data_IF_921071438468
#
_entry.id   IF_921071438468
#
_cell.length_a   1.000
_cell.length_b   1.000
_cell.length_c   1.000
_cell.angle_alpha   90.00
_cell.angle_beta   90.00
_cell.angle_gamma   90.00
#
_symmetry.space_group_name_H-M   'P 1'
#
loop_
_entity.id
_entity.type
_entity.pdbx_description
1 polymer ?
#
# COMPACT_ATOMS: atom_id res chain seq x y z
N UNK A 1 -17.53 -14.26 -7.33
CA UNK A 1 -17.35 -12.96 -7.14
C UNK A 1 -15.43 -12.78 -7.13
N UNK A 2 -15.17 -12.43 -8.06
CA UNK A 2 -13.55 -11.98 -8.84
C UNK A 2 -12.77 -11.10 -8.06
N UNK A 3 -11.49 -11.27 -7.87
CA UNK A 3 -10.42 -10.43 -7.40
C UNK A 3 -9.40 -10.38 -8.37
N UNK A 4 -8.32 -9.38 -8.04
CA UNK A 4 -7.17 -9.95 -9.09
C UNK A 4 -5.86 -9.47 -7.71
N UNK A 5 -4.97 -10.18 -7.94
CA UNK A 5 -3.61 -10.60 -7.52
C UNK A 5 -2.46 -9.57 -8.44
N UNK A 6 -1.79 -8.35 -7.42
CA UNK A 6 -0.88 -7.76 -7.71
C UNK A 6 -0.15 -7.56 -6.83
N UNK A 7 1.23 -7.06 -7.33
CA UNK A 7 2.23 -6.84 -6.68
C UNK A 7 2.93 -5.31 -6.31
N UNK A 8 3.42 -4.96 -5.52
CA UNK A 8 3.86 -3.96 -5.36
C UNK A 8 6.05 -4.08 -5.65
N UNK A 9 6.45 -3.57 -6.73
CA UNK A 9 7.91 -3.10 -7.26
C UNK A 9 8.33 -3.02 -6.00
N UNK A 10 8.29 -2.41 -4.79
CA UNK A 10 9.29 -2.34 -3.98
C UNK A 10 9.68 -3.71 -3.17
N UNK A 11 9.30 -4.38 -3.21
CA UNK A 11 10.75 -6.02 -3.49
C UNK A 11 11.83 -6.10 -4.02
N UNK A 12 12.25 -5.43 -5.29
CA UNK A 12 12.76 -5.30 -6.40
C UNK A 12 13.33 -4.30 -6.36
N UNK A 13 12.87 -3.33 -6.01
CA UNK A 13 14.14 -1.69 -6.02
C UNK A 13 13.13 -0.83 -5.10
N UNK A 14 13.44 -0.68 -3.99
CA UNK A 14 13.45 -0.05 -2.75
C UNK A 14 13.22 2.00 -3.32
N UNK A 15 11.94 2.34 -3.21
CA UNK A 15 12.25 4.29 -3.91
C UNK A 15 12.78 5.09 -2.50
N UNK A 16 12.04 4.33 -1.47
CA UNK A 16 12.74 5.19 -0.32
C UNK A 16 14.26 4.59 0.69
N UNK A 17 15.21 3.75 -0.10
CA UNK A 17 16.22 3.27 -0.33
C UNK A 17 16.97 2.59 -1.85
N UNK A 18 17.29 3.65 -2.33
CA UNK A 18 17.98 3.27 -3.35
C UNK A 18 18.76 2.38 -3.76
N UNK A 19 19.59 2.06 -3.02
CA UNK A 19 21.00 1.13 -2.96
C UNK A 19 20.03 -0.57 -2.99
N UNK A 20 19.15 -0.65 -2.30
CA UNK A 20 18.37 -1.94 -1.66
C UNK A 20 17.64 -1.95 -3.74
N UNK A 21 18.47 -3.18 -4.80
CA UNK A 21 17.61 -2.98 -5.51
C UNK A 21 18.07 -1.90 -6.97
N UNK A 22 19.13 -1.26 -6.37
CA UNK A 22 19.34 0.08 -7.49
C UNK A 22 19.71 -0.75 -8.92
N UNK A 23 19.99 -1.70 -9.00
CA UNK A 23 20.61 -2.33 -10.33
C UNK A 23 19.43 -3.35 -10.56
N UNK A 24 18.25 -3.68 -10.24
CA UNK A 24 17.48 -4.61 -11.20
C UNK A 24 16.43 -3.55 -11.83
N UNK A 25 16.66 -3.34 -12.96
CA UNK A 25 16.02 -3.20 -14.18
C UNK A 25 14.46 -3.08 -14.30
N UNK A 26 13.87 -2.05 -14.77
CA UNK A 26 11.73 -2.25 -14.62
C UNK A 26 11.80 -3.24 -15.45
N UNK A 27 12.21 -3.77 -16.98
CA UNK A 27 12.23 -4.81 -17.62
C UNK A 27 12.26 -6.33 -16.64
N UNK A 28 13.13 -6.68 -15.75
CA UNK A 28 13.61 -7.67 -15.16
C UNK A 28 12.11 -7.39 -14.27
N UNK A 29 12.01 -6.36 -13.40
CA UNK A 29 10.90 -6.50 -12.48
C UNK A 29 9.70 -7.17 -13.05
N UNK A 30 9.02 -6.28 -14.41
CA UNK A 30 7.67 -6.82 -14.96
C UNK A 30 8.11 -8.03 -15.15
N UNK A 31 8.88 -8.54 -16.35
CA UNK A 31 8.80 -10.17 -16.68
C UNK A 31 8.65 -10.58 -15.73
N UNK A 32 9.46 -10.54 -14.04
CA UNK A 32 9.41 -11.58 -13.09
C UNK A 32 7.82 -11.41 -12.47
N UNK A 33 7.30 -10.27 -12.43
CA UNK A 33 6.07 -10.07 -11.64
C UNK A 33 5.00 -10.77 -12.65
N UNK A 34 5.19 -10.99 -13.98
CA UNK A 34 4.16 -11.72 -15.03
C UNK A 34 4.63 -13.21 -15.09
N UNK A 35 5.76 -13.70 -15.18
CA UNK A 35 6.11 -15.17 -14.80
C UNK A 35 5.75 -15.94 -13.41
N UNK A 36 6.00 -14.85 -12.95
CA UNK A 36 4.80 -15.64 -11.22
C UNK A 36 3.52 -15.61 -11.35
N UNK A 37 2.93 -14.73 -12.40
CA UNK A 37 1.32 -14.59 -12.39
C UNK A 37 0.67 -13.36 -11.71
N UNK A 38 1.21 -12.83 -11.71
CA UNK A 38 0.73 -11.38 -11.20
C UNK A 38 -0.27 -10.61 -12.07
N UNK A 39 -1.37 -10.51 -12.05
CA UNK A 39 -2.25 -9.53 -12.97
C UNK A 39 -2.19 -8.13 -13.08
N UNK A 40 -1.26 -7.89 -12.33
CA UNK A 40 -0.67 -6.58 -12.27
C UNK A 40 -0.12 -5.85 -11.41
N UNK A 41 0.54 -4.45 -11.56
CA UNK A 41 1.75 -3.69 -10.42
C UNK A 41 1.56 -2.57 -10.07
N UNK A 42 2.14 -2.21 -8.92
CA UNK A 42 2.02 -0.77 -8.29
C UNK A 42 3.19 0.24 -9.19
N UNK A 43 2.88 1.15 -9.34
CA UNK A 43 3.97 2.39 -9.80
C UNK A 43 4.78 2.37 -8.88
N UNK A 44 5.81 2.43 -9.53
CA UNK A 44 7.46 2.71 -8.48
C UNK A 44 7.99 3.76 -9.03
N UNK A 45 9.42 4.05 -8.66
CA UNK A 45 10.25 5.40 -8.72
C UNK A 45 10.69 5.11 -10.31
N UNK A 46 11.40 3.38 -10.95
CA UNK A 46 12.24 3.26 -11.60
C UNK A 46 10.53 3.77 -13.16
N UNK A 47 9.44 3.08 -12.64
CA UNK A 47 8.68 3.37 -13.77
C UNK A 47 8.65 4.81 -14.85
N UNK A 48 8.18 4.73 -16.10
CA UNK A 48 7.69 6.25 -17.05
C UNK A 48 6.81 6.88 -16.21
N UNK A 49 6.99 8.28 -16.38
CA UNK A 49 6.46 9.07 -15.96
C UNK A 49 4.97 9.65 -16.95
N UNK A 50 4.66 8.87 -18.08
CA UNK A 50 3.69 8.99 -18.76
C UNK A 50 3.20 7.94 -19.71
N UNK A 51 2.20 7.65 -20.19
CA UNK A 51 1.16 6.61 -20.34
C UNK A 51 1.70 6.15 -21.68
N UNK A 52 2.24 6.86 -22.41
CA UNK A 52 2.91 6.34 -24.10
C UNK A 52 4.13 5.36 -23.86
N UNK A 53 4.72 5.55 -22.76
CA UNK A 53 6.21 5.12 -22.55
C UNK A 53 5.75 3.73 -20.98
N UNK A 54 4.70 3.81 -20.59
CA UNK A 54 4.10 2.74 -19.52
C UNK A 54 3.56 2.05 -20.63
N UNK A 55 2.50 2.41 -21.16
CA UNK A 55 1.26 0.92 -21.18
C UNK A 55 2.13 0.09 -22.12
N UNK A 56 3.00 0.51 -23.65
CA UNK A 56 3.81 -0.69 -24.09
C UNK A 56 4.41 -1.81 -23.27
N UNK A 57 5.11 -1.04 -21.94
CA UNK A 57 5.73 -2.32 -21.44
C UNK A 57 5.08 -3.02 -20.41
N UNK A 58 3.81 -2.36 -19.52
CA UNK A 58 2.54 -2.99 -18.93
C UNK A 58 1.73 -4.11 -20.26
N UNK A 59 1.80 -3.62 -21.32
CA UNK A 59 1.04 -4.86 -22.04
C UNK A 59 1.65 -6.16 -22.65
N UNK A 60 2.97 -5.79 -22.76
CA UNK A 60 4.28 -6.63 -22.80
C UNK A 60 4.17 -7.73 -22.34
N UNK A 61 3.91 -7.63 -21.04
CA UNK A 61 4.01 -8.50 -19.72
C UNK A 61 2.86 -8.57 -19.20
N UNK A 62 1.72 -8.21 -20.10
CA UNK A 62 0.50 -8.71 -19.33
C UNK A 62 -0.06 -8.24 -18.13
N UNK A 63 0.99 -7.10 -17.80
CA UNK A 63 0.65 -6.55 -16.40
C UNK A 63 -0.66 -5.61 -16.38
N UNK A 64 -1.65 -4.85 -15.72
CA UNK A 64 -2.31 -3.99 -15.17
C UNK A 64 -1.65 -2.50 -14.43
N UNK A 65 -1.38 -1.80 -14.49
CA UNK A 65 -1.25 -0.89 -13.44
C UNK A 65 -2.49 -0.84 -12.43
N UNK A 66 -2.41 -1.18 -11.26
CA UNK A 66 -3.04 -1.59 -10.22
C UNK A 66 -3.38 -0.82 -8.91
N UNK A 67 -2.34 0.60 -9.21
CA UNK A 67 -2.41 1.57 -8.34
C UNK A 67 -0.81 2.06 -7.91
N UNK A 68 -0.20 3.31 -6.90
CA UNK A 68 1.07 3.49 -6.88
C UNK A 68 1.17 4.03 -5.82
N UNK A 69 1.73 4.99 -5.04
CA UNK A 69 2.11 5.71 -4.11
C UNK A 69 2.41 7.40 -4.47
N UNK A 70 1.53 8.08 -3.65
CA UNK A 70 1.88 9.22 -3.73
C UNK A 70 1.52 9.43 -2.43
N UNK A 71 2.93 10.54 -2.35
CA UNK A 71 3.39 11.37 -0.74
C UNK A 71 2.67 12.41 -0.61
N UNK A 72 1.59 12.47 0.51
CA UNK A 72 0.75 14.00 -0.06
C UNK A 72 1.44 14.70 1.29
N UNK A 73 1.41 16.20 1.45
CA UNK A 73 1.92 17.04 2.27
C UNK A 73 0.93 18.29 2.63
N UNK A 74 -0.80 17.68 2.86
CA UNK A 74 -1.70 18.23 3.16
C UNK A 74 -1.07 19.63 4.44
N UNK A 75 -0.05 18.90 5.43
CA UNK A 75 -0.21 19.86 6.75
C UNK A 75 0.63 21.10 6.29
N UNK A 76 1.56 20.81 5.09
CA UNK A 76 2.27 21.97 4.63
C UNK A 76 2.02 22.61 3.39
N UNK A 77 1.37 22.01 2.40
CA UNK A 77 0.77 22.34 1.31
C UNK A 77 -0.82 23.31 1.66
N UNK A 78 -1.53 24.03 0.91
CA UNK A 78 -2.69 23.95 0.33
C UNK A 78 -3.64 23.56 -0.47
N UNK A 79 -4.52 22.82 -0.43
CA UNK A 79 -5.37 22.42 -1.18
C UNK A 79 -4.65 22.67 -3.02
N UNK A 80 -4.29 23.23 -3.57
CA UNK A 80 -4.52 24.33 -4.54
C UNK A 80 -2.78 23.61 -5.16
N UNK A 81 -1.91 23.60 -4.58
CA UNK A 81 -0.70 23.30 -4.51
C UNK A 81 -0.64 21.90 -4.44
N UNK A 82 -1.42 20.86 -3.76
CA UNK A 82 -1.24 19.54 -3.57
C UNK A 82 -1.85 19.12 -4.76
N UNK A 83 -2.74 19.56 -5.45
CA UNK A 83 -3.67 19.19 -6.27
C UNK A 83 -2.56 19.57 -7.90
N UNK A 84 -1.85 20.23 -7.75
CA UNK A 84 -1.11 21.14 -8.61
C UNK A 84 0.46 19.62 -8.71
N UNK A 85 0.55 19.59 -7.90
CA UNK A 85 1.80 18.94 -7.19
C UNK A 85 1.23 16.70 -7.70
N UNK A 86 0.45 16.39 -7.73
CA UNK A 86 -0.35 15.13 -8.16
C UNK A 86 -0.88 14.41 -9.46
N UNK A 87 -1.26 16.15 -10.00
CA UNK A 87 -1.96 16.28 -11.74
C UNK A 87 -1.20 15.28 -12.56
N UNK A 88 -0.29 15.57 -12.39
CA UNK A 88 1.01 14.29 -13.74
C UNK A 88 0.63 13.36 -13.38
N UNK A 89 0.88 12.83 -12.15
CA UNK A 89 0.75 11.00 -11.60
C UNK A 89 -0.70 10.89 -11.50
N UNK A 90 -2.01 11.77 -11.59
CA UNK A 90 -3.01 11.52 -11.15
C UNK A 90 -3.38 11.06 -13.00
N UNK A 91 -2.86 12.03 -14.08
CA UNK A 91 -3.08 11.75 -15.35
C UNK A 91 -2.36 10.50 -15.89
N UNK A 92 -1.25 10.09 -15.25
CA UNK A 92 -0.84 8.82 -15.42
C UNK A 92 -1.76 7.42 -15.48
N UNK A 93 -2.13 7.66 -14.03
CA UNK A 93 -3.32 6.50 -13.52
C UNK A 93 -4.55 6.54 -13.98
N UNK A 94 -5.27 7.86 -14.42
CA UNK A 94 -5.73 8.11 -14.88
C UNK A 94 -5.93 7.26 -16.62
N UNK A 95 -4.85 7.53 -17.65
CA UNK A 95 -4.60 7.22 -18.65
C UNK A 95 -4.11 5.61 -18.82
N UNK A 96 -3.61 5.00 -17.53
CA UNK A 96 -3.44 3.56 -17.50
C UNK A 96 -4.84 2.78 -17.01
N UNK A 97 -6.01 3.19 -17.09
CA UNK A 97 -6.99 2.76 -16.04
C UNK A 97 -6.81 2.32 -14.88
N UNK A 98 -5.60 2.72 -14.10
CA UNK A 98 -5.43 2.69 -12.75
C UNK A 98 -6.69 2.46 -11.95
N UNK A 99 -7.55 1.81 -11.17
CA UNK A 99 -8.74 1.74 -10.22
C UNK A 99 -8.25 2.62 -8.99
N UNK A 100 -7.10 3.36 -8.22
CA UNK A 100 -6.96 4.04 -7.61
C UNK A 100 -5.39 4.68 -7.48
N UNK A 101 -5.14 5.91 -6.80
CA UNK A 101 -4.03 6.27 -6.44
C UNK A 101 -3.93 6.23 -5.13
N UNK A 102 -2.89 5.33 -4.71
CA UNK A 102 -2.32 5.18 -3.20
C UNK A 102 -1.94 6.37 -2.57
N UNK A 103 -2.60 7.08 -1.41
CA UNK A 103 -2.37 8.57 -0.83
C UNK A 103 -1.95 8.18 0.53
N UNK A 104 -0.79 8.82 1.22
CA UNK A 104 -0.44 8.84 2.74
C UNK A 104 -0.31 10.44 2.96
N UNK A 105 -0.39 10.57 3.98
CA UNK A 105 0.10 12.59 4.61
C UNK A 105 1.40 11.99 4.66
N UNK A 106 2.07 12.93 4.49
CA UNK A 106 3.91 12.18 5.03
C UNK A 106 4.79 13.43 5.48
N UNK A 107 4.04 14.52 5.27
CA UNK A 107 4.67 15.91 6.39
C UNK A 107 5.04 15.66 7.57
N UNK A 108 6.53 15.92 7.64
CA UNK A 108 6.99 15.21 8.87
C UNK A 108 7.05 13.80 9.56
N UNK A 109 6.87 13.17 8.40
CA UNK A 109 6.99 11.84 8.72
C UNK A 109 8.42 11.22 9.19
N UNK A 110 8.19 10.14 10.09
CA UNK A 110 9.63 9.66 10.05
C UNK A 110 10.07 8.18 9.90
N UNK A 111 9.20 7.90 8.78
CA UNK A 111 9.90 6.57 8.18
C UNK A 111 10.61 6.04 7.68
N UNK A 112 11.03 7.35 6.62
CA UNK A 112 12.81 7.65 6.08
C UNK A 112 13.66 7.99 7.40
N UNK A 113 13.86 7.80 8.65
CA UNK A 113 14.23 8.12 9.40
C UNK A 113 14.81 6.72 10.18
N UNK A 114 16.14 6.86 10.10
CA UNK A 114 17.02 5.58 10.65
C UNK A 114 17.31 6.27 12.35
N UNK A 115 17.05 4.96 13.32
CA UNK A 115 17.74 5.61 14.59
C UNK A 115 16.47 6.39 14.83
N UNK A 116 15.69 6.88 14.20
CA UNK A 116 13.75 7.75 14.83
C UNK A 116 13.11 6.78 15.40
N UNK A 117 12.80 6.31 16.82
CA UNK A 117 12.03 5.57 17.43
C UNK A 117 10.40 5.66 17.05
N UNK A 118 9.18 4.47 16.71
CA UNK A 118 8.73 4.80 15.78
C UNK A 118 7.64 5.52 17.19
N UNK A 119 7.49 5.38 18.33
CA UNK A 119 7.27 6.48 19.47
C UNK A 119 7.38 8.21 19.08
N UNK A 120 8.10 8.07 18.14
CA UNK A 120 8.03 9.84 18.42
C UNK A 120 7.77 10.22 16.94
N UNK A 121 6.71 9.45 16.16
CA UNK A 121 5.80 9.84 15.18
C UNK A 121 5.44 10.69 15.44
N UNK A 122 5.03 11.95 14.08
CA UNK A 122 3.96 12.91 14.25
C UNK A 122 2.67 12.43 15.09
N UNK A 123 2.02 13.43 16.08
CA UNK A 123 0.78 13.08 16.54
C UNK A 123 0.16 14.76 16.13
N UNK A 124 -0.92 14.67 15.52
CA UNK A 124 -1.40 15.79 15.44
C UNK A 124 -2.91 15.92 16.45
N UNK A 125 -2.51 17.70 16.53
CA UNK A 125 -3.57 18.13 17.78
C UNK A 125 -5.41 18.11 16.93
N UNK A 126 -6.09 18.69 17.71
CA UNK A 126 -7.69 18.82 17.07
C UNK A 126 -7.44 19.73 16.00
N UNK A 127 -6.61 20.91 15.75
CA UNK A 127 -6.89 21.90 14.63
C UNK A 127 -6.60 21.28 13.64
N UNK A 128 -5.18 20.70 13.48
CA UNK A 128 -4.60 20.05 12.85
C UNK A 128 -5.41 19.07 11.72
N UNK A 129 -6.34 18.42 12.86
CA UNK A 129 -7.00 17.36 12.48
C UNK A 129 -8.37 17.66 11.48
N UNK A 130 -8.80 18.98 12.31
CA UNK A 130 -9.79 19.57 11.60
C UNK A 130 -9.28 20.06 9.67
N UNK A 131 -8.04 20.65 9.94
CA UNK A 131 -7.73 21.44 8.84
C UNK A 131 -7.11 19.95 7.77
N UNK A 132 -6.67 18.85 8.23
CA UNK A 132 -6.26 17.75 7.56
C UNK A 132 -7.34 16.89 7.42
N UNK A 133 -8.75 16.91 7.22
CA UNK A 133 -9.80 16.65 7.41
C UNK A 133 -10.27 17.66 5.81
N UNK A 134 -10.57 18.83 6.05
CA UNK A 134 -11.22 19.40 4.85
C UNK A 134 -9.99 19.26 4.02
N UNK A 135 -8.64 19.63 3.71
CA UNK A 135 -7.99 19.20 3.03
C UNK A 135 -7.96 17.69 2.10
N UNK A 136 -8.00 16.79 2.95
CA UNK A 136 -8.35 15.72 2.16
C UNK A 136 -9.62 15.24 1.34
N UNK A 137 -10.53 16.07 1.99
CA UNK A 137 -11.58 16.12 1.68
C UNK A 137 -12.21 16.24 0.20
N UNK A 138 -11.37 17.50 -0.03
CA UNK A 138 -10.94 18.55 -1.26
C UNK A 138 -10.64 18.01 -2.30
N UNK A 139 -9.14 17.19 -1.95
CA UNK A 139 -7.78 16.20 -3.09
C UNK A 139 -8.95 15.14 -3.39
N UNK A 140 -9.87 14.15 -2.46
CA UNK A 140 -10.14 13.36 -2.68
C UNK A 140 -11.45 13.47 -3.66
N UNK A 141 -12.21 14.48 -3.53
CA UNK A 141 -12.81 14.59 -4.47
C UNK A 141 -12.25 15.05 -5.92
N UNK A 142 -11.75 15.70 -5.82
CA UNK A 142 -11.18 15.92 -6.81
C UNK A 142 -10.12 14.83 -7.93
N UNK A 143 -9.97 13.86 -7.21
CA UNK A 143 -9.31 12.60 -7.72
C UNK A 143 -10.73 11.80 -8.20
N UNK A 144 -11.54 11.93 -7.06
CA UNK A 144 -12.71 11.20 -7.87
C UNK A 144 -13.64 11.25 -9.15
N UNK A 145 -13.52 12.99 -9.68
CA UNK A 145 -14.23 13.82 -10.64
C UNK A 145 -13.40 13.49 -11.65
N UNK A 146 -11.70 13.64 -11.27
CA UNK A 146 -10.66 13.10 -12.58
C UNK A 146 -10.74 11.18 -12.91
N UNK A 147 -11.68 10.20 -12.19
CA UNK A 147 -11.80 9.08 -12.49
C UNK A 147 -10.65 8.27 -11.85
N UNK A 148 -10.01 8.23 -10.63
CA UNK A 148 -8.98 7.60 -10.26
C UNK A 148 -9.02 8.31 -8.46
N UNK A 149 -9.75 7.39 -7.88
CA UNK A 149 -10.90 7.90 -6.58
C UNK A 149 -8.97 7.57 -5.51
N UNK A 150 -8.76 8.10 -4.68
CA UNK A 150 -7.96 8.28 -4.04
C UNK A 150 -8.09 7.06 -2.53
N UNK A 151 -6.92 6.08 -2.25
CA UNK A 151 -7.01 5.05 -1.33
C UNK A 151 -5.97 5.50 -0.71
N UNK A 152 -6.94 5.86 0.59
CA UNK A 152 -5.87 6.28 1.49
C UNK A 152 -5.12 5.40 2.63
N UNK A 153 -3.56 5.32 2.34
CA UNK A 153 -2.98 4.27 3.39
C UNK A 153 -2.69 4.93 4.69
N UNK A 154 -2.65 4.23 5.80
CA UNK A 154 -2.51 4.55 6.84
C UNK A 154 -0.78 3.83 6.83
N UNK A 155 0.48 4.56 7.44
CA UNK A 155 1.68 3.38 7.16
C UNK A 155 2.33 4.10 8.80
N UNK A 156 3.11 3.17 8.92
CA UNK A 156 4.20 3.48 10.34
C UNK A 156 4.92 4.62 9.97
N UNK A 157 5.16 5.50 10.71
CA UNK A 157 5.97 6.71 10.97
C UNK A 157 4.95 8.32 10.07
N UNK A 158 3.83 7.85 9.93
CA UNK A 158 3.46 9.02 9.24
C UNK A 158 2.21 9.20 10.59
N UNK A 159 1.31 10.42 10.37
CA UNK A 159 0.39 11.28 11.25
C UNK A 159 -0.63 10.00 11.09
N UNK A 160 -1.29 9.14 10.12
CA UNK A 160 -1.92 8.14 10.23
C UNK A 160 -1.32 6.80 10.05
N UNK A 161 -1.46 6.10 11.76
CA UNK A 161 -0.18 4.89 11.63
C UNK A 161 -1.42 4.33 12.44
N UNK A 162 -1.94 4.61 13.85
CA UNK A 162 -2.51 3.47 14.49
C UNK A 162 -4.02 3.08 14.13
N UNK A 163 -4.83 2.13 14.47
CA UNK A 163 -6.44 2.06 13.99
C UNK A 163 -7.54 2.94 14.69
N UNK A 164 -6.81 3.70 16.12
CA UNK A 164 -7.33 5.06 16.36
C UNK A 164 -7.06 5.76 15.20
N UNK A 165 -6.17 6.61 14.86
CA UNK A 165 -5.91 7.47 13.64
C UNK A 165 -6.50 6.80 12.07
N UNK A 166 -6.63 5.75 12.02
CA UNK A 166 -7.50 5.15 10.82
C UNK A 166 -9.13 5.27 11.14
N UNK A 167 -9.60 4.73 12.10
CA UNK A 167 -11.19 5.24 12.68
C UNK A 167 -11.24 6.34 12.83
N UNK A 168 -10.45 7.33 13.13
CA UNK A 168 -10.77 9.15 13.34
C UNK A 168 -10.50 9.64 12.16
N UNK A 169 -9.75 8.92 10.83
CA UNK A 169 -9.79 9.91 9.87
C UNK A 169 -11.20 9.46 8.56
N UNK A 170 -11.57 8.10 9.25
CA UNK A 170 -12.61 8.03 7.88
C UNK A 170 -13.88 7.87 8.49
N UNK A 171 -14.06 8.39 9.93
CA UNK A 171 -15.21 8.92 10.75
C UNK A 171 -15.09 10.45 10.49
N UNK A 172 -14.30 11.28 10.38
CA UNK A 172 -14.71 12.80 10.44
C UNK A 172 -14.46 13.15 8.32
N UNK A 173 -14.50 12.11 7.51
CA UNK A 173 -14.44 12.43 6.08
C UNK A 173 -15.81 11.85 5.50
N UNK A 174 -15.57 12.66 4.42
CA UNK A 174 -16.74 12.29 3.10
C UNK A 174 -16.08 10.58 2.13
N UNK A 175 -17.13 10.11 2.17
CA UNK A 175 -17.28 9.27 1.42
C UNK A 175 -16.61 8.82 0.06
N UNK A 176 -15.60 9.84 -0.75
CA UNK A 176 -14.78 10.05 -1.90
C UNK A 176 -13.09 9.82 -1.08
N UNK A 177 -13.18 10.10 0.32
CA UNK A 177 -11.85 9.31 0.84
C UNK A 177 -11.96 8.25 1.19
N UNK A 178 -11.85 7.18 0.24
CA UNK A 178 -11.55 5.45 -0.05
C UNK A 178 -10.18 5.26 1.05
N UNK A 179 -10.20 3.97 1.41
CA UNK A 179 -9.64 3.30 2.22
C UNK A 179 -8.84 2.21 1.55
N UNK A 180 -7.36 1.93 2.07
CA UNK A 180 -6.68 1.22 1.58
C UNK A 180 -6.38 0.76 3.45
N UNK A 181 -6.17 -0.61 3.45
CA UNK A 181 -5.79 -1.45 4.04
C UNK A 181 -5.02 -2.51 3.56
N UNK A 182 -3.45 -1.93 4.81
CA UNK A 182 -2.26 -3.05 5.15
C UNK A 182 -2.09 -3.63 6.03
N UNK A 183 -2.52 -5.20 5.77
CA UNK A 183 -2.36 -5.82 7.20
C UNK A 183 -1.33 -6.03 7.61
N UNK A 184 0.12 -5.64 7.48
CA UNK A 184 1.19 -5.56 8.20
C UNK A 184 1.36 -4.44 8.72
N UNK A 185 1.34 -3.33 7.69
CA UNK A 185 1.17 -1.88 9.13
C UNK A 185 0.15 -2.27 9.95
N UNK A 186 -1.06 -2.04 9.69
CA UNK A 186 -2.36 -2.14 10.47
C UNK A 186 -1.48 -3.35 12.06
N UNK A 187 -1.25 -4.33 12.08
CA UNK A 187 -0.58 -5.56 12.97
C UNK A 187 0.53 -5.13 13.41
N UNK A 188 1.61 -3.63 13.00
CA UNK A 188 2.64 -3.53 13.27
C UNK A 188 2.47 -2.26 14.77
N UNK A 189 1.17 -1.56 14.24
CA UNK A 189 0.86 -0.58 15.14
C UNK A 189 -0.10 -1.19 15.93
N UNK A 190 -0.31 -2.18 16.33
CA UNK A 190 -1.08 -3.19 17.24
C UNK A 190 -2.23 -2.99 16.78
N UNK A 191 -2.79 -2.53 15.88
CA UNK A 191 -4.73 -2.30 15.45
C UNK A 191 -4.56 -3.66 14.96
N UNK A 192 -6.27 -4.18 14.53
CA UNK A 192 -7.01 -5.19 14.24
C UNK A 192 -7.38 -4.62 13.01
N UNK A 193 -6.96 -5.36 11.22
CA UNK A 193 -7.19 -4.62 10.29
C UNK A 193 -8.23 -5.29 9.92
N UNK A 194 -8.57 -6.80 10.63
CA UNK A 194 -10.36 -7.00 10.22
C UNK A 194 -11.33 -6.41 11.00
N UNK A 195 -11.19 -5.78 11.75
CA UNK A 195 -11.97 -5.05 12.46
C UNK A 195 -12.54 -3.76 11.66
N UNK A 196 -11.52 -3.21 11.30
CA UNK A 196 -11.31 -2.12 9.90
C UNK A 196 -12.26 -2.34 8.72
N UNK A 197 -11.37 -3.70 8.57
CA UNK A 197 -12.08 -4.26 6.86
C UNK A 197 -13.64 -4.93 7.23
N UNK A 198 -14.30 -4.94 8.18
CA UNK A 198 -15.57 -4.98 8.63
C UNK A 198 -16.25 -3.49 8.75
N UNK A 199 -16.06 -2.55 9.96
CA UNK A 199 -16.26 -0.88 10.04
C UNK A 199 -16.29 -0.65 8.95
N UNK A 200 -15.63 -0.01 8.13
CA UNK A 200 -15.49 0.20 7.20
C UNK A 200 -15.58 -0.22 5.50
N UNK A 201 -16.19 -1.29 5.83
CA UNK A 201 -16.02 -2.30 4.05
C UNK A 201 -16.40 -1.51 3.00
N UNK A 202 -17.73 -0.02 2.92
CA UNK A 202 -18.16 0.79 2.34
C UNK A 202 -16.91 1.93 1.57
N UNK A 203 -15.98 1.66 2.23
CA UNK A 203 -14.86 2.70 2.32
C UNK A 203 -13.77 2.27 1.77
N UNK A 204 -13.34 0.74 2.11
CA UNK A 204 -12.40 -0.33 1.19
C UNK A 204 -12.50 -0.75 0.24
N UNK A 205 -11.02 -0.38 -0.68
CA UNK A 205 -11.18 -0.49 -2.28
C UNK A 205 -9.87 -0.82 -2.76
N UNK A 206 -8.85 -1.20 -1.69
CA UNK A 206 -7.36 -1.60 -1.98
C UNK A 206 -6.74 -1.88 -0.57
N UNK A 207 -6.67 -3.45 -1.26
CA UNK A 207 -5.34 -4.23 -0.14
C UNK A 207 -4.18 -4.51 -0.38
N UNK A 208 -3.18 -3.86 0.52
CA UNK A 208 -2.08 -4.28 0.45
C UNK A 208 -1.96 -5.52 1.45
N UNK A 209 -1.90 -6.65 0.98
CA UNK A 209 -1.12 -8.11 1.82
C UNK A 209 0.25 -8.16 1.71
N UNK A 210 0.17 -7.66 3.29
CA UNK A 210 2.16 -7.59 3.63
C UNK A 210 2.06 -8.28 5.13
N UNK A 211 2.73 -9.42 5.19
CA UNK A 211 3.09 -10.17 6.15
C UNK A 211 3.67 -10.00 7.01
N UNK A 212 3.79 -10.16 8.42
CA UNK A 212 4.96 -10.06 9.35
C UNK A 212 5.47 -11.32 10.47
N UNK A 213 6.94 -10.89 10.32
CA UNK A 213 7.35 -12.13 11.46
C UNK A 213 7.26 -11.72 13.00
N UNK A 214 6.50 -12.26 13.26
CA UNK A 214 5.75 -12.11 14.88
C UNK A 214 7.02 -11.92 16.12
N UNK A 215 8.17 -12.60 15.84
CA UNK A 215 9.44 -12.47 16.32
C UNK A 215 10.06 -11.07 16.59
N UNK A 216 9.69 -10.80 14.79
CA UNK A 216 10.64 -9.45 14.90
C UNK A 216 9.96 -8.63 15.12
N UNK A 217 8.84 -8.48 15.13
CA UNK A 217 7.74 -7.54 15.45
C UNK A 217 7.94 -7.30 17.09
N UNK A 218 7.72 -8.40 17.54
CA UNK A 218 7.47 -8.42 18.97
C UNK A 218 9.35 -7.49 19.63
N UNK A 219 10.13 -7.73 19.36
CA UNK A 219 11.70 -7.08 19.46
C UNK A 219 11.87 -5.90 19.54
N UNK A 220 11.36 -5.83 17.78
CA UNK A 220 10.87 -4.04 17.18
C UNK A 220 10.43 -3.14 18.48
N UNK A 221 8.64 -3.78 18.68
CA UNK A 221 8.15 -3.07 19.85
C UNK A 221 8.81 -2.79 21.04
N UNK A 222 9.12 -4.17 21.48
CA UNK A 222 10.11 -3.65 22.61
C UNK A 222 11.31 -2.78 22.78
N UNK A 223 12.26 -2.89 21.96
CA UNK A 223 12.83 -1.71 21.56
C UNK A 223 12.92 -0.68 21.23
N UNK A 224 12.16 -0.74 20.93
CA UNK A 224 11.00 1.20 20.20
C UNK A 224 11.84 1.50 18.80
N UNK A 225 12.37 0.27 18.02
CA UNK A 225 12.82 0.68 17.14
C UNK A 225 12.28 2.09 15.63
N UNK A 226 13.27 2.51 15.27
CA UNK A 226 12.64 2.90 13.87
C UNK A 226 12.27 1.92 12.66
N UNK A 227 11.07 2.60 12.22
CA UNK A 227 10.37 2.11 10.80
C UNK A 227 11.61 0.92 10.42
N UNK A 228 13.01 1.85 9.58
CA UNK A 228 13.78 1.17 9.11
C UNK A 228 14.94 0.21 9.67
N UNK A 229 15.24 0.07 11.15
CA UNK A 229 15.27 -0.87 12.24
C UNK A 229 14.75 -1.71 11.95
N UNK A 230 13.15 -1.99 12.07
CA UNK A 230 12.69 -3.22 11.76
C UNK A 230 12.58 -3.37 10.66
N UNK A 231 12.81 -2.74 9.47
CA UNK A 231 12.46 -3.53 8.24
C UNK A 231 13.68 -3.99 7.56
N UNK A 232 14.94 -3.38 8.21
CA UNK A 232 16.04 -4.39 7.88
C UNK A 232 16.46 -5.49 9.39
N UNK A 233 15.79 -5.59 10.01
CA UNK A 233 15.54 -6.93 11.16
C UNK A 233 14.76 -7.86 10.25
N UNK A 234 14.09 -7.49 9.27
CA UNK A 234 13.26 -8.51 8.65
C UNK A 234 11.89 -8.71 8.97
N UNK A 235 11.23 -7.94 9.79
CA UNK A 235 9.65 -7.44 9.96
C UNK A 235 8.92 -7.55 9.21
N UNK A 236 9.07 -7.35 8.27
CA UNK A 236 8.11 -7.70 7.15
C UNK A 236 8.22 -8.86 6.33
N UNK A 237 7.32 -9.26 5.64
CA UNK A 237 7.35 -9.99 4.76
C UNK A 237 6.28 -10.15 3.82
N UNK A 238 6.23 -11.63 2.85
CA UNK A 238 5.26 -11.87 1.86
C UNK A 238 4.65 -12.43 2.73
N UNK A 239 2.49 -12.78 1.68
CA UNK A 239 1.56 -14.18 2.73
C UNK A 239 2.43 -15.05 2.66
N UNK A 240 2.31 -15.48 3.44
CA UNK A 240 2.63 -17.20 3.96
C UNK A 240 3.96 -17.51 4.45
N UNK A 241 4.44 -16.35 4.83
CA UNK A 241 5.97 -16.56 5.43
C UNK A 241 5.82 -15.37 6.69
N UNK A 242 4.73 -15.47 7.07
CA UNK A 242 4.57 -14.18 8.39
C UNK A 242 3.86 -15.34 9.35
N UNK A 243 2.89 -14.20 10.52
CA UNK A 243 1.70 -15.32 11.21
C UNK A 243 0.39 -14.29 10.64
N UNK A 244 0.28 -13.67 9.86
CA UNK A 244 -1.31 -13.24 9.54
C UNK A 244 -2.48 -14.20 9.14
N UNK A 245 -3.27 -14.49 9.67
CA UNK A 245 -4.43 -15.27 9.22
C UNK A 245 -5.48 -14.90 8.24
N UNK A 246 -4.68 -15.03 7.03
CA UNK A 246 -5.19 -14.78 5.41
C UNK A 246 -6.38 -15.81 5.17
N UNK A 247 -6.35 -16.72 5.85
CA UNK A 247 -7.45 -17.83 5.44
C UNK A 247 -8.69 -16.91 6.18
N UNK A 248 -8.69 -16.51 7.56
CA UNK A 248 -9.85 -15.47 8.07
C UNK A 248 -9.62 -14.48 7.26
N UNK A 249 -9.20 -13.89 7.07
CA UNK A 249 -9.40 -12.32 6.44
C UNK A 249 -10.02 -12.38 4.65
N UNK A 250 -9.74 -13.33 3.77
CA UNK A 250 -10.07 -13.70 2.70
C UNK A 250 -11.53 -14.26 2.57
N UNK A 251 -11.74 -14.92 4.19
CA UNK A 251 -13.48 -15.07 4.25
C UNK A 251 -13.86 -13.90 4.62
N UNK A 252 -13.70 -13.39 5.70
CA UNK A 252 -13.98 -11.70 5.43
C UNK A 252 -14.41 -10.95 4.58
N UNK A 253 -13.54 -10.44 4.12
CA UNK A 253 -13.60 -9.51 2.69
C UNK A 253 -14.53 -10.26 1.77
N UNK A 254 -14.57 -12.34 1.39
CA UNK A 254 -15.72 -12.31 0.67
C UNK A 254 -17.43 -12.12 0.97
N UNK A 255 -17.55 -12.08 2.54
CA UNK A 255 -18.68 -11.92 3.41
C UNK A 255 -19.00 -10.13 2.98
N UNK A 256 -17.80 -8.80 3.19
CA UNK A 256 -18.32 -8.21 2.70
C UNK A 256 -18.31 -8.02 0.90
N UNK A 257 -18.82 -8.39 0.09
CA UNK A 257 -18.49 -8.45 -1.21
C UNK A 257 -17.55 -7.67 -2.08
N UNK A 258 -16.41 -7.44 -1.37
CA UNK A 258 -14.75 -7.00 -1.53
C UNK A 258 -14.64 -7.51 -2.94
N UNK A 259 -14.38 -6.14 -3.75
CA UNK A 259 -13.98 -6.60 -5.53
C UNK A 259 -12.55 -5.90 -5.58
N UNK A 260 -12.05 -6.31 -6.25
CA UNK A 260 -10.44 -5.34 -5.97
C UNK A 260 -9.06 -6.28 -5.92
N UNK A 261 -8.19 -5.28 -5.61
CA UNK A 261 -6.91 -5.77 -5.82
C UNK A 261 -6.48 -6.44 -4.45
N UNK A 262 -5.36 -7.48 -4.29
CA UNK A 262 -5.20 -7.97 -3.08
C UNK A 262 -3.83 -7.71 -3.45
N UNK A 263 -2.44 -6.84 -2.95
CA UNK A 263 -1.69 -6.50 -3.65
C UNK A 263 -0.26 -6.98 -2.66
N UNK A 264 0.49 -8.16 -3.25
CA UNK A 264 1.85 -8.85 -2.41
C UNK A 264 2.35 -7.43 -2.28
N UNK A 265 2.75 -7.17 -1.09
CA UNK A 265 3.68 -6.07 -0.54
C UNK A 265 4.63 -6.58 0.18
N UNK A 266 6.14 -6.65 -0.20
CA UNK A 266 7.37 -6.88 1.00
C UNK A 266 8.23 -5.91 0.82
N UNK A 267 8.31 -5.12 2.26
CA UNK A 267 9.58 -4.53 1.96
C UNK A 267 10.83 -5.52 3.05
N UNK A 268 11.21 -5.28 2.40
CA UNK A 268 12.47 -6.39 2.13
C UNK A 268 13.97 -6.31 1.44
N UNK A 269 15.00 -6.61 1.96
CA UNK A 269 16.08 -6.38 1.34
C UNK A 269 16.24 -7.23 0.47
N UNK A 270 16.49 -6.78 -0.83
CA UNK A 270 16.44 -8.28 -1.81
C UNK A 270 17.39 -9.37 -2.23
N UNK A 271 18.45 -8.47 -1.29
CA UNK A 271 19.94 -9.29 -0.83
C UNK A 271 19.96 -10.54 -0.05
N UNK A 272 18.57 -10.06 0.58
CA UNK A 272 18.11 -11.68 1.19
C UNK A 272 16.92 -12.26 1.41
N UNK A 273 16.15 -11.56 0.82
CA UNK A 273 14.43 -12.02 0.38
C UNK A 273 14.53 -11.89 -0.99
N UNK A 274 15.47 -12.95 -2.05
CA UNK A 274 14.95 -12.51 -3.39
C UNK A 274 13.46 -12.60 -4.06
N UNK A 275 13.54 -11.43 -4.95
CA UNK A 275 11.88 -10.90 -5.03
C UNK A 275 11.18 -11.35 -5.75
N UNK A 276 12.01 -12.54 -6.69
CA UNK A 276 11.07 -13.38 -7.22
C UNK A 276 10.54 -14.46 -6.48
N UNK A 277 11.24 -15.28 -5.93
CA UNK A 277 11.11 -16.21 -4.69
C UNK A 277 10.05 -15.74 -3.70
N UNK A 278 9.94 -14.77 -3.38
CA UNK A 278 9.15 -14.60 -1.86
C UNK A 278 8.00 -13.78 -2.85
N UNK A 279 8.04 -13.33 -4.09
CA UNK A 279 6.95 -12.93 -5.14
C UNK A 279 6.18 -14.16 -5.30
N UNK A 280 6.62 -15.31 -5.96
CA UNK A 280 5.90 -16.44 -5.79
C UNK A 280 5.02 -17.02 -4.85
N UNK A 281 5.86 -17.15 -3.30
CA UNK A 281 5.59 -17.70 -2.36
C UNK A 281 4.29 -17.13 -2.15
N UNK A 282 4.10 -15.91 -1.72
CA UNK A 282 3.24 -14.65 -1.31
C UNK A 282 1.49 -14.76 -2.80
N UNK A 283 2.06 -14.86 -4.08
CA UNK A 283 1.23 -15.20 -4.50
C UNK A 283 0.76 -16.91 -4.40
N UNK A 284 1.24 -17.64 -4.46
CA UNK A 284 0.73 -18.83 -4.68
C UNK A 284 0.12 -19.28 -2.96
N UNK A 285 0.57 -18.52 -2.14
CA UNK A 285 -0.21 -18.41 -0.85
C UNK A 285 -1.71 -18.01 -0.87
N UNK A 286 -1.85 -16.24 -1.56
CA UNK A 286 -2.94 -15.87 -1.44
C UNK A 286 -4.11 -16.61 -2.54
N UNK A 287 -3.62 -16.81 -3.55
CA UNK A 287 -3.90 -17.57 -4.34
C UNK A 287 -4.98 -18.85 -4.07
N UNK A 288 -4.36 -19.59 -3.62
CA UNK A 288 -4.96 -20.85 -2.82
C UNK A 288 -5.94 -20.53 -1.74
N UNK A 289 -5.36 -19.62 -0.55
CA UNK A 289 -6.40 -19.24 0.04
C UNK A 289 -7.96 -18.60 -0.48
N UNK A 290 -7.34 -17.93 -1.77
CA UNK A 290 -8.94 -16.73 -2.77
C UNK A 290 -9.72 -17.97 -2.64
N UNK A 291 -9.31 -18.79 -3.16
CA UNK A 291 -9.77 -19.76 -4.75
C UNK A 291 -10.47 -20.81 -3.20
N UNK A 292 -10.25 -21.29 -2.33
CA UNK A 292 -10.59 -21.94 -1.26
C UNK A 292 -11.49 -20.71 -0.36
N UNK A 293 -11.67 -19.34 -0.59
CA UNK A 293 -12.59 -18.68 0.14
C UNK A 293 -13.47 -18.82 -1.11
N UNK A 294 -13.66 -19.31 -1.98
CA UNK A 294 -14.76 -19.21 -2.93
C UNK A 294 -14.73 -17.87 -3.81
N UNK A 295 -13.31 -16.89 -3.85
CA UNK A 295 -13.04 -16.21 -4.64
C UNK A 295 -12.55 -16.99 -6.25
N UNK A 296 -13.30 -16.15 -7.21
CA UNK A 296 -12.41 -16.22 -8.38
C UNK A 296 -11.49 -15.53 -8.86
N UNK A 297 -10.25 -15.75 -9.23
CA UNK A 297 -8.98 -14.86 -9.67
C UNK A 297 -9.05 -14.86 -10.57
N UNK A 298 -8.83 -13.23 -11.58
CA UNK A 298 -8.84 -12.73 -12.93
C UNK A 298 -7.90 -11.91 -12.99
N UNK A 299 -7.34 -11.89 -14.51
CA UNK A 299 -6.15 -11.37 -14.81
C UNK A 299 -6.41 -10.11 -15.60
#
# INVERSE_FOLDING_TARGET
MSIKIGVSPIAWSNDDFPELGGDTSLEQCLKEANSIGFSGIEAGGKFPKNSSELLPKLEKENLSLCSGWYGANLLKHSVKEEISSMKAQLKLFKECNAPCMVVAEVSGSIQGQAKTPLSKRPILNSDEWKSFYFKINEISKYMEDNGVPLAYHHHMGTVVQSQEDTERLIDNTINSVKLLIDTGHMMFAGGDFMKIANDYASRLIHIHCKDIRKKVLDEAIKKDLSFIDAFFAGAFTVPGDGCIDYESFLKLLKNLNYRGWLVVEAEQDPKKANPFEYGKIGYEHLKKIAINSGFEIVR
#
